data_IF_519106610045
#
_entry.id   IF_519106610045
#
_cell.length_a   1.000
_cell.length_b   1.000
_cell.length_c   1.000
_cell.angle_alpha   90.00
_cell.angle_beta   90.00
_cell.angle_gamma   90.00
#
_symmetry.space_group_name_H-M   'P 1'
#
loop_
_entity.id
_entity.type
_entity.pdbx_description
1 polymer ?
#
# COMPACT_ATOMS: atom_id res chain seq x y z
N UNK A 1 -20.79 15.46 -3.44
CA UNK A 1 -21.26 15.22 -2.13
C UNK A 1 -21.74 14.09 -1.48
N UNK A 2 -22.83 13.41 -2.23
CA UNK A 2 -22.62 11.78 -1.65
C UNK A 2 -21.54 10.80 -1.67
N UNK A 3 -20.76 10.98 -2.27
CA UNK A 3 -19.23 9.78 -1.90
C UNK A 3 -18.73 10.61 -1.23
N UNK A 4 -18.37 10.99 -0.57
CA UNK A 4 -17.88 11.80 0.84
C UNK A 4 -18.46 11.13 1.92
N UNK A 5 -20.06 11.59 1.96
CA UNK A 5 -20.79 10.87 3.09
C UNK A 5 -20.56 9.03 2.95
N UNK A 6 -20.51 8.81 2.03
CA UNK A 6 -20.49 6.99 2.10
C UNK A 6 -19.18 6.90 2.17
N UNK A 7 -17.83 7.75 2.17
CA UNK A 7 -16.58 7.32 2.79
C UNK A 7 -16.16 7.93 4.58
N UNK A 8 -16.88 8.67 4.89
CA UNK A 8 -16.89 8.93 5.94
C UNK A 8 -17.87 7.92 7.12
N UNK A 9 -18.63 7.53 6.45
CA UNK A 9 -19.75 6.24 7.56
C UNK A 9 -19.02 4.60 7.49
N UNK A 10 -18.21 4.25 6.17
CA UNK A 10 -17.10 3.26 6.15
C UNK A 10 -16.31 3.29 7.70
N UNK A 11 -16.59 2.40 7.99
CA UNK A 11 -15.15 1.59 8.88
C UNK A 11 -13.66 2.25 8.57
N UNK A 12 -12.91 2.95 8.89
CA UNK A 12 -11.51 3.04 8.67
C UNK A 12 -10.84 2.58 7.86
N UNK A 13 -10.88 0.78 8.11
CA UNK A 13 -9.92 0.05 6.99
C UNK A 13 -10.95 -0.67 6.10
N UNK A 14 -12.46 -0.76 6.37
CA UNK A 14 -13.23 -0.78 4.59
C UNK A 14 -13.32 -0.04 3.71
N UNK A 15 -13.20 1.23 4.44
CA UNK A 15 -12.93 2.94 3.78
C UNK A 15 -11.31 2.15 3.09
N UNK A 16 -10.32 2.24 3.75
CA UNK A 16 -9.26 1.98 2.45
C UNK A 16 -9.09 0.62 1.61
N UNK A 17 -9.87 -0.28 2.23
CA UNK A 17 -10.06 -1.30 1.32
C UNK A 17 -11.11 -0.91 -0.04
N UNK A 18 -11.80 -0.16 0.13
CA UNK A 18 -12.51 0.59 -0.88
C UNK A 18 -12.27 1.66 -1.96
N UNK A 19 -10.95 2.13 -1.17
CA UNK A 19 -10.37 2.78 -2.18
C UNK A 19 -9.47 2.69 -2.48
N UNK A 20 -8.65 1.75 -1.95
CA UNK A 20 -7.81 0.35 -3.07
C UNK A 20 -8.27 0.07 -4.55
N UNK A 21 -9.53 -0.30 -4.07
CA UNK A 21 -10.16 -1.16 -5.10
C UNK A 21 -10.52 -0.01 -6.32
N UNK A 22 -10.79 1.19 -5.75
CA UNK A 22 -11.54 2.12 -6.92
C UNK A 22 -10.15 2.93 -7.01
N UNK A 23 -9.16 2.71 -6.71
CA UNK A 23 -7.66 3.02 -7.29
C UNK A 23 -7.10 2.27 -8.52
N UNK A 24 -7.25 0.74 -8.11
CA UNK A 24 -6.66 0.21 -8.70
C UNK A 24 -7.69 -0.41 -10.23
N UNK A 25 -8.74 -0.28 -10.60
CA UNK A 25 -9.98 0.00 -11.46
C UNK A 25 -9.41 1.16 -12.41
N UNK A 26 -8.96 2.37 -11.88
CA UNK A 26 -8.55 3.64 -12.00
C UNK A 26 -7.06 3.66 -12.81
N UNK A 27 -6.31 2.80 -12.61
CA UNK A 27 -4.67 2.43 -12.56
C UNK A 27 -4.20 3.73 -11.65
N UNK A 28 -5.32 4.12 -10.85
CA UNK A 28 -4.42 4.97 -9.92
C UNK A 28 -3.31 4.64 -8.81
N UNK A 29 -2.14 5.04 -9.15
CA UNK A 29 -0.98 4.31 -8.38
C UNK A 29 -0.31 5.22 -7.39
N UNK A 30 -0.79 6.58 -7.38
CA UNK A 30 -0.51 7.19 -6.31
C UNK A 30 -1.52 7.19 -4.91
N UNK A 31 -2.41 6.89 -5.21
CA UNK A 31 -3.32 6.15 -4.18
C UNK A 31 -2.75 4.79 -3.40
N UNK A 32 -2.60 4.01 -4.16
CA UNK A 32 -1.77 2.69 -3.25
C UNK A 32 -0.60 3.17 -3.13
N UNK A 33 0.58 4.10 -3.43
CA UNK A 33 1.24 4.28 -2.85
C UNK A 33 0.93 4.70 -2.15
N UNK A 34 -0.09 5.73 -1.33
CA UNK A 34 -0.26 6.60 -0.01
C UNK A 34 -0.94 5.36 0.90
N UNK A 35 -1.36 4.21 0.38
CA UNK A 35 -2.17 3.90 1.37
C UNK A 35 -1.21 2.70 1.67
N UNK A 36 0.19 2.41 0.92
CA UNK A 36 0.95 1.45 1.62
C UNK A 36 2.19 2.64 2.00
N UNK A 37 2.43 3.55 2.23
CA UNK A 37 3.30 4.21 2.72
C UNK A 37 3.32 5.15 4.02
N UNK A 38 1.85 5.54 4.10
CA UNK A 38 1.63 6.49 5.19
C UNK A 38 0.82 4.99 6.39
N UNK A 39 0.36 4.40 6.19
CA UNK A 39 -0.42 3.96 7.36
C UNK A 39 1.04 2.88 8.16
N UNK A 40 1.11 2.91 9.42
CA UNK A 40 1.50 1.90 10.26
C UNK A 40 1.73 0.62 9.86
N UNK A 41 2.86 -0.13 10.08
CA UNK A 41 2.95 -1.60 9.95
C UNK A 41 1.71 -2.74 10.02
N UNK A 42 1.15 -2.20 10.74
CA UNK A 42 -0.22 -2.54 11.81
C UNK A 42 -1.36 -2.48 11.19
N UNK A 43 -1.60 -1.08 10.56
CA UNK A 43 -2.68 -0.59 9.68
C UNK A 43 -3.08 -1.09 8.61
N UNK A 44 -1.58 -0.96 8.36
CA UNK A 44 -0.64 -1.66 6.78
C UNK A 44 -1.49 -3.19 6.21
N UNK A 45 -1.20 -3.93 7.56
CA UNK A 45 -1.58 -5.09 7.44
C UNK A 45 -3.57 -5.48 8.01
N UNK A 46 -3.95 -4.52 8.89
CA UNK A 46 -4.98 -4.46 9.01
C UNK A 46 -6.17 -4.34 8.21
N UNK A 47 -5.78 -3.15 6.62
CA UNK A 47 -6.37 -2.57 5.74
C UNK A 47 -6.55 -4.23 4.65
N UNK A 48 -5.27 -4.48 4.39
CA UNK A 48 -4.89 -5.80 3.48
C UNK A 48 -6.08 -7.14 3.91
N UNK A 49 -6.33 -7.20 5.18
CA UNK A 49 -7.10 -8.40 5.69
C UNK A 49 -8.76 -7.66 5.38
N UNK A 50 -8.91 -6.57 5.66
CA UNK A 50 -10.33 -6.04 4.80
C UNK A 50 -10.64 -6.01 3.79
N UNK A 51 -9.55 -5.60 2.84
CA UNK A 51 -9.51 -6.40 1.57
C UNK A 51 -9.70 -7.19 1.07
N UNK A 52 -9.16 -8.34 1.49
CA UNK A 52 -9.24 -9.61 1.05
C UNK A 52 -10.59 -10.33 1.58
N UNK A 53 -11.22 -9.96 2.86
CA UNK A 53 -12.14 -10.53 3.49
C UNK A 53 -13.48 -9.81 2.20
N UNK A 54 -13.46 -8.41 1.92
CA UNK A 54 -14.75 -7.88 1.02
C UNK A 54 -14.65 -8.43 -0.37
N UNK A 55 -13.25 -8.47 -0.99
CA UNK A 55 -13.23 -8.68 -2.29
C UNK A 55 -12.35 -10.25 -3.04
N UNK A 56 -12.16 -10.94 -1.60
CA UNK A 56 -11.78 -12.64 -1.92
C UNK A 56 -10.28 -13.07 -2.51
N UNK A 57 -9.76 -11.96 -3.22
CA UNK A 57 -8.99 -11.63 -3.64
C UNK A 57 -7.59 -10.56 -2.48
N UNK A 58 -5.90 -10.70 -2.50
CA UNK A 58 -5.27 -10.02 -1.91
C UNK A 58 -5.14 -8.50 -2.76
N UNK A 59 -4.40 -8.05 -2.15
CA UNK A 59 -4.38 -6.39 -2.89
C UNK A 59 -3.32 -6.50 -3.48
N UNK A 60 -2.12 -7.44 -3.60
CA UNK A 60 -1.20 -7.94 -4.18
C UNK A 60 -1.49 -8.25 -5.13
N UNK A 61 -2.39 -9.62 -5.48
CA UNK A 61 -3.16 -10.30 -6.81
C UNK A 61 -3.40 -9.12 -7.62
N UNK A 62 -4.07 -8.46 -6.89
CA UNK A 62 -5.18 -7.39 -7.68
C UNK A 62 -3.84 -6.01 -8.29
N UNK A 63 -3.05 -5.79 -7.36
CA UNK A 63 -1.72 -4.78 -8.00
C UNK A 63 -0.86 -5.64 -9.16
N UNK A 64 -0.32 -6.95 -9.20
CA UNK A 64 -0.01 -7.96 -9.64
C UNK A 64 -0.90 -7.55 -11.48
N UNK A 65 -2.25 -7.90 -11.13
CA UNK A 65 -3.03 -8.00 -12.12
C UNK A 65 -3.12 -6.79 -13.05
N UNK A 66 -3.51 -5.87 -12.62
CA UNK A 66 -3.97 -4.36 -12.75
C UNK A 66 -2.41 -3.48 -13.56
N UNK A 67 -1.49 -3.81 -12.88
CA UNK A 67 0.29 -2.95 -13.38
C UNK A 67 0.96 -3.76 -14.10
N UNK A 68 1.74 -3.28 -14.76
CA UNK A 68 2.60 -4.01 -15.91
C UNK A 68 4.42 -3.37 -15.95
N UNK A 69 5.18 -3.90 -15.96
CA UNK A 69 6.66 -3.50 -16.02
C UNK A 69 7.10 -3.54 -14.31
N UNK A 70 8.37 -2.53 -14.21
CA UNK A 70 8.32 -2.15 -13.33
C UNK A 70 7.59 -1.07 -12.17
N UNK A 71 6.52 -0.78 -12.85
CA UNK A 71 5.46 -0.04 -11.78
C UNK A 71 5.19 -1.20 -10.70
N UNK A 72 4.72 -2.32 -11.63
CA UNK A 72 3.98 -3.51 -10.73
C UNK A 72 5.35 -3.79 -10.02
N UNK A 73 6.33 -4.02 -10.37
CA UNK A 73 7.83 -4.63 -9.27
C UNK A 73 7.49 -3.68 -7.97
N UNK A 74 7.47 -1.98 -8.14
CA UNK A 74 7.92 -1.05 -7.31
C UNK A 74 6.50 -1.56 -5.99
N UNK A 75 4.91 -1.80 -6.94
CA UNK A 75 3.59 -0.98 -6.19
C UNK A 75 3.68 -2.96 -5.58
N UNK A 76 4.14 -4.25 -6.03
CA UNK A 76 4.43 -5.09 -5.34
C UNK A 76 4.95 -5.12 -3.85
N UNK A 77 6.32 -4.27 -4.09
CA UNK A 77 6.81 -4.50 -2.88
C UNK A 77 6.74 -3.31 -1.86
N UNK A 78 5.96 -2.21 -2.44
CA UNK A 78 5.40 -1.41 -1.19
C UNK A 78 4.13 -1.96 -0.72
N UNK A 79 3.09 -2.42 -1.29
CA UNK A 79 2.55 -3.44 -0.36
C UNK A 79 2.71 -4.31 0.09
N UNK A 80 3.92 -5.60 -0.58
CA UNK A 80 3.93 -6.47 -0.04
C UNK A 80 5.00 -6.79 1.56
N UNK A 81 5.95 -5.21 1.69
CA UNK A 81 6.52 -5.13 2.84
C UNK A 81 5.89 -4.92 3.81
N UNK A 82 5.97 -6.01 5.18
CA UNK A 82 6.22 -5.46 6.42
C UNK A 82 7.06 -4.57 7.07
N UNK A 83 6.79 -3.42 7.22
CA UNK A 83 7.92 -2.56 7.54
C UNK A 83 8.41 -2.51 9.07
N UNK A 84 9.85 -2.69 9.33
CA UNK A 84 9.98 -3.35 10.57
C UNK A 84 10.87 -1.55 10.75
N UNK A 85 9.38 -1.28 11.90
CA UNK A 85 9.75 -0.15 12.67
C UNK A 85 10.45 0.07 13.71
N UNK A 86 11.81 -0.15 13.70
CA UNK A 86 12.91 0.21 14.93
C UNK A 86 13.71 1.57 14.75
N UNK A 87 13.87 1.94 16.18
CA UNK A 87 14.19 3.07 16.96
C UNK A 87 15.87 3.31 16.33
N UNK A 88 15.90 1.85 16.37
CA UNK A 88 17.99 1.75 16.12
C UNK A 88 18.55 1.59 14.84
N UNK A 89 19.52 2.63 14.20
CA UNK A 89 19.55 3.21 12.84
C UNK A 89 20.93 2.36 12.32
N UNK A 90 21.19 1.55 11.98
CA UNK A 90 22.50 1.31 11.57
C UNK A 90 23.36 2.04 10.38
N UNK A 91 24.05 2.71 10.79
CA UNK A 91 24.55 4.09 10.01
C UNK A 91 25.82 3.57 8.75
N UNK A 92 25.92 2.41 9.30
CA UNK A 92 26.99 1.87 8.18
C UNK A 92 25.94 1.16 6.82
N UNK A 93 25.03 0.61 7.12
CA UNK A 93 24.14 0.13 5.97
C UNK A 93 23.29 1.16 5.32
N UNK A 94 23.09 2.31 6.18
CA UNK A 94 22.08 3.76 5.62
C UNK A 94 23.05 4.52 4.53
N UNK A 95 24.99 4.31 4.96
CA UNK A 95 25.44 4.92 4.36
C UNK A 95 26.11 4.26 2.93
N UNK A 96 26.11 2.65 2.90
CA UNK A 96 26.15 2.03 1.69
C UNK A 96 24.88 1.90 0.94
N UNK A 97 23.48 1.99 1.29
CA UNK A 97 22.13 2.24 0.54
C UNK A 97 22.39 3.67 0.11
N UNK A 98 23.00 4.75 0.68
CA UNK A 98 23.07 5.88 0.33
C UNK A 98 24.19 6.18 -1.54
N UNK A 99 24.51 5.41 -1.13
CA UNK A 99 26.05 4.94 -2.39
C UNK A 99 24.89 3.99 -3.50
N UNK A 100 24.60 3.26 -2.85
CA UNK A 100 23.62 2.42 -4.20
C UNK A 100 22.72 3.26 -4.82
N UNK A 101 21.76 3.99 -4.13
CA UNK A 101 21.23 5.12 -4.46
C UNK A 101 21.80 6.76 -5.28
N UNK A 102 22.77 6.69 -5.21
CA UNK A 102 23.31 7.83 -5.77
C UNK A 102 23.59 7.36 -6.85
N UNK A 103 24.36 5.98 -7.55
CA UNK A 103 24.51 5.41 -8.95
C UNK A 103 23.77 4.91 -9.37
#
# INVERSE_FOLDING_TARGET
>A
MQRAVYRWMLDPLDREAVLANVALKKSDYQVIIELACIPSAEEQLAFKRAYQARYRHSLEEDVATHFSGDMRKLLLLLVSVYRYETEETDKKLAEAEAEILHN
#
